data_IF_904677189059
#
_entry.id   IF_904677189059
#
_cell.length_a   1.000
_cell.length_b   1.000
_cell.length_c   1.000
_cell.angle_alpha   90.00
_cell.angle_beta   90.00
_cell.angle_gamma   90.00
#
_symmetry.space_group_name_H-M   'P 1'
#
loop_
_entity.id
_entity.type
_entity.pdbx_description
1 polymer ?
#
# COMPACT_ATOMS: atom_id res chain seq x y z
N UNK A 1 -4.69 23.90 -9.24
CA UNK A 1 -4.29 23.24 -8.12
C UNK A 1 -2.47 22.62 -9.15
N UNK A 2 -1.60 22.80 -8.23
CA UNK A 2 -0.61 22.30 -8.78
C UNK A 2 -0.67 21.07 -9.64
N UNK A 3 -0.21 21.32 -10.85
CA UNK A 3 -0.05 20.49 -12.19
C UNK A 3 1.77 20.46 -12.34
N UNK A 4 2.02 18.74 -12.45
CA UNK A 4 2.98 18.51 -13.49
C UNK A 4 2.71 18.90 -14.50
N UNK A 5 3.75 19.61 -15.00
CA UNK A 5 3.96 19.92 -16.96
C UNK A 5 3.90 18.79 -17.32
N UNK A 6 3.25 18.62 -18.70
CA UNK A 6 3.63 17.50 -19.75
C UNK A 6 5.01 18.31 -20.75
N UNK A 7 5.98 17.10 -21.10
CA UNK A 7 7.31 17.16 -21.74
C UNK A 7 6.48 17.95 -23.02
N UNK A 8 7.40 18.88 -23.52
CA UNK A 8 6.98 19.68 -24.85
C UNK A 8 7.09 18.99 -26.00
N UNK A 9 8.34 17.78 -25.96
CA UNK A 9 8.46 17.27 -26.74
C UNK A 9 8.59 15.57 -26.26
N UNK A 10 8.94 14.65 -27.47
CA UNK A 10 9.29 12.87 -27.60
C UNK A 10 10.65 12.86 -26.41
N UNK A 11 9.67 12.40 -25.45
CA UNK A 11 10.86 11.99 -24.18
C UNK A 11 11.27 10.98 -24.77
N UNK A 12 12.62 10.78 -24.82
CA UNK A 12 13.70 9.37 -25.07
C UNK A 12 13.11 8.05 -24.00
N UNK A 13 13.09 7.17 -24.78
CA UNK A 13 12.82 5.75 -23.79
C UNK A 13 13.46 5.65 -22.24
N UNK A 14 14.95 5.85 -22.33
CA UNK A 14 15.57 5.57 -21.91
C UNK A 14 15.15 6.72 -20.21
N UNK A 15 14.74 7.76 -20.22
CA UNK A 15 14.74 8.84 -19.79
C UNK A 15 13.47 8.78 -19.44
N UNK A 16 12.29 7.50 -19.98
CA UNK A 16 11.07 7.33 -19.21
C UNK A 16 11.12 6.41 -18.17
N UNK A 17 12.45 5.21 -18.32
CA UNK A 17 12.71 4.28 -17.36
C UNK A 17 13.44 4.97 -16.27
N UNK A 18 14.31 5.28 -16.29
CA UNK A 18 14.71 6.86 -15.28
C UNK A 18 14.29 6.82 -14.91
N UNK A 19 12.82 7.89 -14.81
CA UNK A 19 11.52 8.54 -14.43
C UNK A 19 10.93 7.34 -13.88
N UNK A 20 10.18 6.32 -14.05
CA UNK A 20 10.15 5.21 -13.06
C UNK A 20 10.80 4.48 -12.60
N UNK A 21 11.66 4.38 -12.39
CA UNK A 21 12.88 3.73 -11.77
C UNK A 21 12.90 4.14 -10.36
N UNK A 22 13.10 5.82 -10.52
CA UNK A 22 13.05 7.04 -9.73
C UNK A 22 12.25 6.88 -8.55
N UNK A 23 11.00 6.94 -9.30
CA UNK A 23 9.73 7.26 -8.46
C UNK A 23 9.03 5.87 -8.11
N UNK A 24 9.66 4.41 -8.09
CA UNK A 24 9.52 3.68 -7.72
C UNK A 24 10.27 3.00 -6.39
N UNK A 25 11.85 3.56 -6.49
CA UNK A 25 12.77 3.60 -5.35
C UNK A 25 11.64 4.26 -4.41
N UNK A 26 11.32 5.39 -4.52
CA UNK A 26 11.14 6.88 -3.56
C UNK A 26 9.63 6.00 -3.42
N UNK A 27 8.96 5.39 -3.56
CA UNK A 27 7.88 4.63 -3.24
C UNK A 27 7.94 3.68 -2.56
N UNK A 28 9.20 2.49 -2.45
CA UNK A 28 9.53 2.02 -1.58
C UNK A 28 10.49 2.42 -0.43
N UNK A 29 11.05 3.64 -0.48
CA UNK A 29 11.46 4.11 0.56
C UNK A 29 10.51 5.16 1.44
N UNK A 30 9.02 5.46 0.87
CA UNK A 30 8.22 5.75 1.53
C UNK A 30 7.14 4.82 2.44
N UNK A 31 7.14 3.39 1.69
CA UNK A 31 6.24 2.61 2.78
C UNK A 31 6.89 1.97 3.68
N UNK A 32 8.36 2.84 3.77
CA UNK A 32 9.33 2.09 5.09
C UNK A 32 9.11 3.27 6.36
N UNK A 33 8.44 4.43 5.91
CA UNK A 33 8.50 5.59 6.84
C UNK A 33 7.45 5.49 7.84
N UNK A 34 7.30 4.94 9.23
CA UNK A 34 6.42 4.70 9.77
C UNK A 34 5.88 6.00 10.47
N UNK A 35 4.36 6.43 10.85
CA UNK A 35 3.63 7.40 11.17
C UNK A 35 4.02 7.49 12.59
N UNK A 36 4.55 8.69 12.91
CA UNK A 36 4.65 9.47 13.86
C UNK A 36 3.54 9.23 14.57
N UNK A 37 3.41 8.93 16.26
CA UNK A 37 2.18 8.95 17.28
C UNK A 37 1.44 7.89 17.24
N UNK A 38 1.48 6.69 16.55
CA UNK A 38 0.55 5.63 16.65
C UNK A 38 1.38 4.59 17.44
N UNK A 39 0.03 4.02 18.22
CA UNK A 39 0.81 3.18 18.93
C UNK A 39 1.05 1.26 18.49
N UNK A 40 2.53 1.58 18.66
CA UNK A 40 3.28 0.37 17.46
C UNK A 40 2.32 -1.13 18.38
N UNK A 41 1.74 -1.16 18.75
CA UNK A 41 0.92 -2.19 19.85
C UNK A 41 -0.36 -2.79 18.81
N UNK A 42 -0.56 -3.38 18.21
CA UNK A 42 -2.29 -3.88 17.85
C UNK A 42 -3.30 -3.00 17.18
N UNK A 43 -2.75 -2.34 16.31
CA UNK A 43 -3.44 -1.84 15.15
C UNK A 43 -3.88 -3.33 14.13
N UNK A 44 -5.05 -3.66 14.84
CA UNK A 44 -5.75 -4.79 13.92
C UNK A 44 -5.60 -4.90 12.18
N UNK A 45 -4.83 -5.09 11.41
CA UNK A 45 -4.52 -4.93 10.22
C UNK A 45 -6.02 -5.70 9.31
N UNK A 46 -7.10 -5.37 9.56
CA UNK A 46 -8.26 -5.70 8.96
C UNK A 46 -7.76 -5.82 7.30
N UNK A 47 -6.82 -5.32 6.76
CA UNK A 47 -6.71 -5.18 5.28
C UNK A 47 -5.79 -5.85 4.54
N UNK A 48 -4.80 -6.48 5.47
CA UNK A 48 -3.50 -7.33 5.45
C UNK A 48 -3.72 -8.06 3.99
N UNK A 49 -4.48 -8.60 3.57
CA UNK A 49 -4.75 -9.05 2.52
C UNK A 49 -5.24 -8.38 1.02
N UNK A 50 -5.52 -7.58 1.58
CA UNK A 50 -5.82 -6.19 -0.12
C UNK A 50 -4.88 -4.88 0.10
N UNK A 51 -3.64 -4.96 0.98
CA UNK A 51 -2.93 -4.40 1.38
C UNK A 51 -1.78 -4.23 -0.19
N UNK A 52 -1.22 -5.22 -0.70
CA UNK A 52 -0.49 -5.50 -1.82
C UNK A 52 -1.32 -4.79 -3.26
N UNK A 53 -2.67 -4.97 -3.54
CA UNK A 53 -3.54 -4.14 -4.53
C UNK A 53 -3.51 -2.79 -4.54
N UNK A 54 -3.94 -2.41 -2.90
CA UNK A 54 -3.82 -1.10 -2.55
C UNK A 54 -2.83 -0.36 -2.44
N UNK A 55 -1.40 -0.95 -2.48
CA UNK A 55 0.43 -0.13 -2.86
C UNK A 55 0.20 0.08 -1.63
N UNK A 56 -0.56 -0.02 0.02
CA UNK A 56 -0.41 0.59 0.97
C UNK A 56 0.67 -0.11 1.50
N UNK A 57 0.79 0.41 2.91
CA UNK A 57 1.43 -0.38 3.82
C UNK A 57 1.09 0.60 5.46
N UNK A 58 0.82 -0.96 5.87
CA UNK A 58 0.30 -0.23 7.64
C UNK A 58 1.04 0.10 8.53
N UNK A 59 0.66 1.16 9.15
CA UNK A 59 1.33 2.37 10.37
C UNK A 59 2.44 3.31 9.40
N UNK A 60 2.48 2.80 8.03
CA UNK A 60 3.60 3.81 6.73
C UNK A 60 2.36 4.95 6.57
N UNK A 61 3.27 5.90 6.47
CA UNK A 61 2.60 7.46 5.77
C UNK A 61 2.30 6.73 4.20
N UNK A 62 2.22 5.75 4.08
CA UNK A 62 1.66 5.15 2.66
C UNK A 62 0.50 4.64 3.35
N UNK A 63 -0.19 4.55 4.23
CA UNK A 63 -1.41 3.34 4.92
C UNK A 63 -2.61 3.49 3.67
N UNK A 64 -2.97 4.96 3.33
CA UNK A 64 -4.00 4.81 2.54
C UNK A 64 -3.80 4.64 1.36
N UNK A 65 -2.55 4.43 0.69
CA UNK A 65 -1.91 3.96 -0.63
C UNK A 65 -2.82 4.70 -1.55
N UNK A 66 -3.36 4.12 -2.53
CA UNK A 66 -3.58 4.34 -4.12
C UNK A 66 -4.89 4.52 -3.88
N UNK A 67 -5.80 4.12 -2.82
CA UNK A 67 -7.25 4.30 -2.19
C UNK A 67 -8.07 5.45 -3.15
N UNK A 68 -7.86 6.91 -1.94
CA UNK A 68 -7.82 7.94 -2.67
C UNK A 68 -8.29 7.63 -4.36
N UNK A 69 -7.21 8.04 -4.95
CA UNK A 69 -6.82 8.25 -5.71
C UNK A 69 -7.93 7.09 -6.73
N UNK A 70 -7.87 6.24 -6.99
CA UNK A 70 -8.73 4.84 -7.53
C UNK A 70 -10.41 5.31 -7.55
N UNK A 71 -10.65 5.02 -6.02
CA UNK A 71 -12.13 5.84 -5.52
C UNK A 71 -12.76 7.44 -6.30
N UNK A 72 -11.41 8.48 -5.82
CA UNK A 72 -11.77 9.68 -6.48
C UNK A 72 -11.93 9.58 -8.00
N UNK A 73 -10.80 8.76 -8.91
CA UNK A 73 -11.20 8.64 -10.25
C UNK A 73 -12.17 7.57 -10.83
N UNK A 74 -12.63 6.60 -10.25
CA UNK A 74 -14.04 5.61 -10.37
C UNK A 74 -15.09 6.69 -10.10
N UNK A 75 -15.00 7.39 -9.14
CA UNK A 75 -16.61 8.34 -8.93
C UNK A 75 -16.99 9.06 -9.99
N UNK A 76 -15.90 9.94 -10.59
CA UNK A 76 -15.48 10.93 -11.73
C UNK A 76 -16.10 10.31 -13.18
N UNK A 77 -15.42 8.93 -13.16
CA UNK A 77 -15.90 7.79 -14.27
C UNK A 77 -17.16 7.54 -14.72
N UNK A 78 -17.89 7.39 -13.27
CA UNK A 78 -19.49 6.72 -12.85
C UNK A 78 -20.11 8.26 -13.71
N UNK A 79 -19.78 9.41 -12.79
CA UNK A 79 -20.44 10.67 -13.38
C UNK A 79 -20.69 10.83 -14.57
N UNK A 80 -19.52 10.74 -15.33
CA UNK A 80 -19.89 11.04 -16.33
C UNK A 80 -20.41 10.01 -17.27
N UNK A 81 -19.86 8.90 -16.96
CA UNK A 81 -20.81 7.32 -17.89
C UNK A 81 -22.24 7.53 -17.65
N UNK A 82 -22.52 7.62 -16.55
CA UNK A 82 -24.01 7.81 -16.02
C UNK A 82 -24.46 9.15 -16.83
N UNK A 83 -24.10 9.92 -17.64
CA UNK A 83 -24.62 11.47 -17.80
C UNK A 83 -24.83 12.38 -17.14
N UNK A 84 -24.58 12.13 -15.84
CA UNK A 84 -25.07 13.19 -14.80
C UNK A 84 -24.49 14.62 -14.44
N UNK A 85 -22.80 14.31 -15.27
CA UNK A 85 -22.23 15.64 -15.50
C UNK A 85 -21.93 15.21 -17.25
N UNK A 86 -22.73 16.45 -18.33
CA UNK A 86 -22.36 16.39 -19.66
C UNK A 86 -21.36 17.30 -19.98
N UNK A 87 -19.82 16.38 -19.66
CA UNK A 87 -18.94 16.51 -20.05
C UNK A 87 -18.93 15.92 -21.91
N UNK A 88 -18.18 16.65 -22.18
CA UNK A 88 -18.00 16.62 -23.92
C UNK A 88 -15.99 15.99 -23.87
N UNK A 89 -15.95 14.68 -23.42
CA UNK A 89 -14.41 14.45 -23.60
C UNK A 89 -14.23 14.44 -24.38
N UNK A 90 -14.45 15.08 -26.14
CA UNK A 90 -13.98 15.80 -27.32
C UNK A 90 -13.28 16.72 -27.53
N UNK A 91 -13.98 17.47 -26.61
CA UNK A 91 -13.10 18.90 -26.29
C UNK A 91 -12.36 19.60 -25.55
N UNK A 92 -11.38 19.95 -25.73
CA UNK A 92 -10.08 20.40 -24.54
C UNK A 92 -10.71 21.13 -23.01
N UNK A 93 -11.72 22.04 -23.76
CA UNK A 93 -12.04 22.43 -22.38
C UNK A 93 -12.61 21.75 -21.17
N UNK A 94 -13.41 21.09 -21.65
CA UNK A 94 -14.38 19.86 -20.63
C UNK A 94 -13.33 18.67 -20.41
N UNK A 95 -12.80 17.99 -21.20
CA UNK A 95 -11.32 17.31 -20.66
C UNK A 95 -10.39 18.07 -19.30
N UNK A 96 -9.98 19.44 -19.59
CA UNK A 96 -9.91 20.05 -18.58
C UNK A 96 -10.34 20.23 -17.43
N UNK A 97 -11.72 20.36 -17.57
CA UNK A 97 -12.65 20.27 -16.26
C UNK A 97 -12.40 18.97 -15.71
N UNK A 98 -12.55 17.99 -16.87
CA UNK A 98 -12.84 16.59 -15.76
C UNK A 98 -11.32 16.32 -15.00
N UNK A 99 -10.25 16.54 -15.59
CA UNK A 99 -9.33 16.78 -14.87
C UNK A 99 -9.03 17.02 -13.50
N UNK A 100 -9.38 18.59 -13.64
CA UNK A 100 -9.16 19.53 -12.73
C UNK A 100 -10.09 18.97 -11.73
N UNK A 101 -11.63 18.88 -11.76
CA UNK A 101 -12.50 18.12 -11.01
C UNK A 101 -12.27 16.84 -10.43
N UNK A 102 -11.63 15.81 -10.86
CA UNK A 102 -11.02 14.75 -10.72
C UNK A 102 -9.76 14.91 -9.43
N UNK A 103 -8.92 15.78 -9.58
CA UNK A 103 -7.99 15.86 -9.13
C UNK A 103 -8.57 16.38 -8.12
N UNK A 104 -9.41 17.66 -7.52
CA UNK A 104 -10.08 18.23 -6.08
C UNK A 104 -10.79 17.08 -5.45
N UNK A 105 -11.24 16.11 -6.31
CA UNK A 105 -12.09 15.10 -5.70
C UNK A 105 -11.25 13.62 -5.07
N UNK A 106 -9.69 13.62 -5.74
CA UNK A 106 -9.16 12.70 -5.02
C UNK A 106 -8.79 12.99 -3.58
N UNK A 107 -8.43 14.76 -3.48
CA UNK A 107 -7.93 15.85 -2.54
C UNK A 107 -9.03 15.52 -1.17
N UNK A 108 -10.34 14.98 -1.49
CA UNK A 108 -11.46 15.35 -0.98
C UNK A 108 -11.37 13.88 -0.53
N UNK A 109 -11.09 12.88 -1.15
CA UNK A 109 -11.24 11.41 -1.10
C UNK A 109 -9.88 10.94 0.14
N UNK A 110 -9.08 11.84 0.27
CA UNK A 110 -7.72 11.93 0.79
C UNK A 110 -8.21 12.04 2.75
N UNK A 111 -9.10 13.03 2.33
CA UNK A 111 -9.50 13.42 4.06
C UNK A 111 -10.91 12.69 4.08
N UNK A 112 -11.67 12.08 3.42
CA UNK A 112 -12.93 11.01 3.49
C UNK A 112 -12.30 9.75 4.14
N UNK A 113 -11.53 9.58 3.36
CA UNK A 113 -10.51 7.74 3.91
C UNK A 113 -9.78 7.99 5.21
N UNK A 114 -8.89 9.30 5.60
CA UNK A 114 -7.88 9.31 6.58
C UNK A 114 -8.98 9.47 7.86
N UNK A 115 -9.93 10.22 7.71
CA UNK A 115 -10.30 10.38 9.19
C UNK A 115 -11.15 9.15 9.81
N UNK A 116 -11.85 8.05 9.37
CA UNK A 116 -12.48 7.38 9.41
C UNK A 116 -11.30 6.62 10.50
N UNK A 117 -10.30 6.06 9.53
CA UNK A 117 -9.12 5.17 9.95
C UNK A 117 -8.68 5.54 10.80
N UNK A 118 -8.44 6.96 11.23
CA UNK A 118 -7.94 7.12 12.58
C UNK A 118 -8.87 7.74 13.56
N UNK A 119 -9.76 7.20 13.37
CA UNK A 119 -10.75 7.67 14.97
C UNK A 119 -11.34 6.36 14.83
N UNK A 120 -11.15 5.24 13.82
CA UNK A 120 -11.56 3.59 14.16
C UNK A 120 -10.41 2.84 14.14
N UNK A 121 -9.02 2.49 13.65
CA UNK A 121 -8.17 1.71 14.13
C UNK A 121 -6.66 2.56 14.04
N UNK A 122 -6.72 3.32 13.28
CA UNK A 122 -5.05 4.41 13.51
C UNK A 122 -5.10 5.23 14.42
N UNK A 123 -5.49 4.90 15.67
CA UNK A 123 -5.74 5.36 17.22
C UNK A 123 -4.05 5.65 17.86
N UNK A 124 -3.78 7.00 17.66
CA UNK A 124 -2.64 7.05 18.88
C UNK A 124 -2.28 7.13 19.97
N UNK A 125 -0.93 6.82 20.03
CA UNK A 125 -0.11 6.22 21.64
C UNK A 125 -0.79 7.45 22.59
N UNK A 126 -1.07 6.87 23.56
CA UNK A 126 -1.40 7.62 24.92
C UNK A 126 -0.48 8.38 25.57
N UNK A 127 0.97 8.42 25.17
CA UNK A 127 2.08 9.01 25.32
C UNK A 127 1.72 10.11 24.78
N UNK A 128 1.48 9.95 23.27
CA UNK A 128 1.17 11.08 21.83
C UNK A 128 -0.09 11.81 22.73
N UNK A 129 -1.02 11.40 23.00
CA UNK A 129 -2.28 11.96 23.42
C UNK A 129 -2.15 12.64 24.06
N UNK A 130 -1.37 12.31 25.61
CA UNK A 130 -1.02 13.66 27.05
C UNK A 130 -0.11 14.76 26.62
N UNK A 131 0.48 14.65 25.32
CA UNK A 131 1.50 15.57 25.07
C UNK A 131 0.70 16.87 24.05
N UNK A 132 0.17 16.50 23.30
CA UNK A 132 -1.17 17.12 22.21
C UNK A 132 -2.59 17.01 22.49
N UNK A 133 -3.28 16.37 23.30
CA UNK A 133 -4.84 16.37 23.71
C UNK A 133 -4.79 15.07 22.15
N UNK A 134 -6.33 14.71 22.87
CA UNK A 134 -6.65 13.25 21.69
C UNK A 134 -7.30 13.86 20.65
N UNK A 135 -8.03 14.91 20.24
CA UNK A 135 -7.57 15.64 19.26
C UNK A 135 -6.27 16.26 18.79
N UNK A 136 -6.11 16.78 18.90
CA UNK A 136 -4.56 17.45 18.88
C UNK A 136 -3.75 15.80 17.93
N UNK A 137 -3.83 15.06 18.93
CA UNK A 137 -2.43 13.59 18.09
C UNK A 137 -3.49 13.10 16.98
N UNK A 138 -5.10 13.14 16.97
CA UNK A 138 -5.70 12.12 15.60
C UNK A 138 -5.27 13.62 14.73
N UNK A 139 -5.48 14.76 14.61
CA UNK A 139 -5.22 15.46 13.53
C UNK A 139 -4.07 15.57 12.96
N UNK A 140 -2.60 15.09 13.64
CA UNK A 140 -1.44 15.31 13.18
C UNK A 140 -1.29 14.08 12.71
N UNK A 141 -2.04 12.74 13.30
CA UNK A 141 -1.70 11.74 12.07
C UNK A 141 -3.01 12.08 10.74
N UNK A 142 -3.79 12.29 11.02
CA UNK A 142 -4.63 12.63 9.75
C UNK A 142 -3.47 13.93 8.57
N UNK A 143 -3.39 14.49 9.13
CA UNK A 143 -2.13 15.34 8.35
C UNK A 143 -1.04 14.82 7.66
N UNK A 144 -0.37 13.67 8.70
CA UNK A 144 0.65 12.98 7.42
C UNK A 144 -0.13 11.82 6.51
N UNK A 145 -1.14 11.42 6.89
CA UNK A 145 -1.48 10.33 5.87
C UNK A 145 -1.81 11.40 4.74
N UNK A 146 -2.79 12.38 4.91
CA UNK A 146 -3.07 13.48 3.67
C UNK A 146 -1.80 14.15 2.94
N UNK A 147 -0.89 14.09 3.39
CA UNK A 147 0.44 14.22 2.88
C UNK A 147 1.10 13.29 2.18
N UNK A 148 0.72 11.71 3.04
CA UNK A 148 1.35 10.96 2.06
C UNK A 148 0.57 10.01 0.84
N UNK A 149 -0.68 10.33 0.78
CA UNK A 149 -1.67 10.09 -0.36
C UNK A 149 -1.40 11.30 -0.91
N UNK A 150 -1.27 12.26 -0.69
CA UNK A 150 -0.77 13.53 -1.40
C UNK A 150 0.14 13.12 -2.41
N UNK A 151 1.47 12.96 -1.88
CA UNK A 151 2.36 12.69 -1.85
C UNK A 151 2.65 12.04 -3.45
N UNK A 152 1.84 10.35 -3.55
CA UNK A 152 1.62 9.50 -3.93
C UNK A 152 0.39 10.14 -5.27
N UNK A 153 0.25 11.09 -5.12
CA UNK A 153 -0.50 11.88 -6.24
C UNK A 153 0.54 12.57 -7.04
N UNK A 154 0.80 13.21 -6.50
CA UNK A 154 1.72 13.73 -7.32
C UNK A 154 2.89 12.90 -8.11
N UNK A 155 3.21 11.46 -7.71
CA UNK A 155 4.75 10.28 -8.02
C UNK A 155 3.20 9.66 -9.33
N UNK A 156 2.16 9.64 -9.24
CA UNK A 156 0.98 8.98 -10.38
C UNK A 156 1.33 10.01 -11.50
N UNK A 157 1.23 11.18 -11.15
CA UNK A 157 1.52 12.01 -12.29
C UNK A 157 2.39 12.60 -13.12
N UNK A 158 3.76 12.53 -12.07
CA UNK A 158 5.24 12.43 -13.08
C UNK A 158 5.30 10.86 -13.75
N UNK A 159 4.82 9.98 -13.20
CA UNK A 159 4.72 8.74 -13.70
C UNK A 159 3.73 8.47 -15.16
N UNK A 160 3.08 9.05 -14.97
CA UNK A 160 2.23 8.94 -16.11
C UNK A 160 2.29 10.26 -17.39
N UNK A 161 3.04 10.96 -17.04
CA UNK A 161 3.89 12.03 -17.77
C UNK A 161 4.62 12.19 -18.24
N UNK A 162 5.68 11.44 -17.54
CA UNK A 162 7.03 11.40 -18.03
C UNK A 162 7.51 9.83 -17.91
N UNK A 163 6.99 8.93 -17.50
CA UNK A 163 7.14 7.73 -17.08
C UNK A 163 6.44 6.84 -18.19
N UNK A 164 6.95 5.14 -17.99
CA UNK A 164 6.10 4.45 -18.69
C UNK A 164 4.92 4.14 -18.16
N UNK A 165 3.44 4.24 -18.64
CA UNK A 165 2.43 2.99 -17.86
C UNK A 165 1.71 4.81 -17.14
N UNK A 166 0.60 4.09 -16.27
CA UNK A 166 0.32 4.78 -15.42
C UNK A 166 1.06 4.47 -13.67
N UNK A 167 1.27 5.28 -13.06
CA UNK A 167 2.02 5.27 -11.85
C UNK A 167 0.77 4.26 -10.86
N UNK A 168 -0.62 4.53 -11.17
CA UNK A 168 -1.58 3.73 -10.43
C UNK A 168 -0.94 2.00 -10.55
N UNK A 169 -0.71 1.83 -11.47
CA UNK A 169 -0.67 0.42 -12.39
C UNK A 169 0.56 -0.10 -12.05
N UNK A 170 1.52 1.07 -12.12
CA UNK A 170 3.12 0.77 -11.43
C UNK A 170 3.37 0.39 -9.81
N UNK A 171 2.52 0.78 -9.02
CA UNK A 171 2.35 0.92 -7.94
C UNK A 171 1.50 -0.64 -7.52
N UNK A 172 0.77 -0.77 -8.03
CA UNK A 172 0.22 -1.94 -7.88
C UNK A 172 0.97 -3.03 -8.32
N UNK A 173 1.62 -2.73 -8.79
CA UNK A 173 2.32 -4.29 -9.63
C UNK A 173 3.38 -4.46 -8.63
N UNK A 174 3.83 -3.44 -8.34
CA UNK A 174 5.35 -2.95 -7.42
C UNK A 174 5.03 -3.94 -6.11
N UNK A 175 3.73 -3.12 -5.33
CA UNK A 175 3.60 -3.95 -4.27
C UNK A 175 2.74 -5.54 -4.26
N UNK A 176 2.08 -5.80 -5.62
CA UNK A 176 2.12 -7.58 -5.75
C UNK A 176 3.04 -8.15 -6.02
N UNK A 177 4.18 -7.79 -6.67
CA UNK A 177 5.32 -8.17 -7.11
C UNK A 177 6.40 -9.04 -5.64
N UNK A 178 6.10 -7.06 -4.93
CA UNK A 178 6.52 -7.81 -3.68
C UNK A 178 6.24 -8.44 -2.70
N UNK A 179 4.90 -8.64 -2.17
CA UNK A 179 4.21 -9.23 -1.78
C UNK A 179 4.42 -10.79 -2.05
N UNK A 180 4.69 -11.09 -3.51
CA UNK A 180 4.67 -12.46 -3.41
C UNK A 180 5.83 -12.73 -3.75
N UNK A 181 6.99 -12.26 -3.49
CA UNK A 181 8.46 -12.17 -3.12
C UNK A 181 8.89 -12.37 -2.16
N UNK A 182 8.21 -11.69 -1.12
CA UNK A 182 8.22 -12.28 -0.07
C UNK A 182 7.80 -12.92 0.65
N UNK A 183 6.11 -13.54 0.14
CA UNK A 183 5.92 -14.63 0.64
C UNK A 183 6.41 -16.14 -0.24
N UNK A 184 7.10 -15.80 -0.73
CA UNK A 184 7.58 -17.10 -1.45
C UNK A 184 9.03 -17.15 -0.74
N UNK A 185 10.03 -16.39 -0.45
CA UNK A 185 11.27 -16.39 -0.41
C UNK A 185 12.07 -16.20 1.14
N UNK A 186 11.02 -15.70 1.66
CA UNK A 186 11.53 -14.83 2.83
C UNK A 186 12.00 -15.87 3.80
N UNK A 187 13.21 -16.39 4.55
CA UNK A 187 13.30 -16.82 5.36
C UNK A 187 13.53 -16.59 7.02
N UNK A 188 12.88 -15.37 7.20
CA UNK A 188 12.19 -14.72 8.29
C UNK A 188 11.40 -15.71 9.38
N UNK A 189 11.97 -16.40 10.58
CA UNK A 189 10.60 -16.47 11.59
C UNK A 189 9.33 -15.66 11.60
N UNK A 190 8.24 -16.43 12.12
CA UNK A 190 7.04 -15.83 11.83
C UNK A 190 7.02 -15.11 13.15
N UNK A 191 7.60 -15.19 14.25
CA UNK A 191 8.09 -14.28 15.45
C UNK A 191 9.68 -14.34 15.56
N UNK A 192 10.71 -12.99 15.59
CA UNK A 192 11.44 -12.72 15.46
C UNK A 192 12.51 -12.83 16.57
N UNK A 193 11.23 -13.11 17.91
CA UNK A 193 11.63 -13.18 18.87
C UNK A 193 11.95 -14.43 20.03
N UNK A 194 11.69 -15.35 19.01
CA UNK A 194 11.55 -16.89 19.38
C UNK A 194 12.61 -17.36 18.19
N UNK A 195 13.44 -18.62 18.66
CA UNK A 195 14.00 -19.50 18.24
C UNK A 195 13.11 -20.14 16.89
N UNK A 196 13.54 -20.27 15.68
CA UNK A 196 12.80 -21.22 14.94
C UNK A 196 12.70 -23.03 15.35
N UNK A 197 11.11 -22.88 15.67
CA UNK A 197 11.17 -24.74 16.01
C UNK A 197 9.86 -25.06 15.38
N UNK A 198 9.93 -26.34 15.06
CA UNK A 198 8.78 -27.18 14.51
C UNK A 198 7.43 -27.59 15.68
N UNK A 199 7.38 -27.87 16.80
CA UNK A 199 7.18 -28.50 18.11
C UNK A 199 5.52 -27.33 17.86
N UNK A 200 4.77 -28.47 17.49
CA UNK A 200 3.31 -28.39 18.17
C UNK A 200 2.74 -26.88 18.71
N UNK A 201 3.47 -27.08 19.80
CA UNK A 201 2.86 -25.43 20.96
C UNK A 201 3.63 -24.37 20.60
N UNK A 202 4.69 -24.19 19.98
CA UNK A 202 5.26 -22.86 19.82
C UNK A 202 6.17 -23.38 17.93
N UNK A 203 5.30 -23.46 17.33
CA UNK A 203 5.53 -23.68 15.78
C UNK A 203 6.57 -22.32 15.16
N UNK A 204 7.83 -21.72 15.09
CA UNK A 204 8.07 -20.89 14.52
C UNK A 204 8.83 -20.87 13.11
N UNK A 205 8.10 -21.12 12.10
CA UNK A 205 8.47 -21.53 11.08
C UNK A 205 8.60 -20.05 10.06
N UNK A 206 9.82 -20.26 9.28
CA UNK A 206 10.03 -19.22 8.30
C UNK A 206 8.51 -18.77 7.88
N UNK A 207 8.29 -17.67 7.16
CA UNK A 207 6.84 -16.81 6.75
C UNK A 207 7.02 -17.33 4.87
N UNK A 208 8.19 -17.36 4.30
CA UNK A 208 8.30 -17.59 3.36
C UNK A 208 7.82 -19.72 3.01
N UNK A 209 7.11 -19.51 1.80
CA UNK A 209 6.56 -20.73 1.55
C UNK A 209 7.61 -21.80 1.06
N UNK A 210 8.92 -21.37 0.38
CA UNK A 210 10.23 -21.74 0.15
C UNK A 210 10.60 -22.68 0.98
N UNK A 211 11.06 -21.64 1.83
CA UNK A 211 12.06 -21.79 3.41
C UNK A 211 10.93 -22.41 3.96
N UNK A 212 10.05 -22.39 4.36
CA UNK A 212 9.45 -23.41 5.23
C UNK A 212 9.04 -25.18 4.83
N UNK A 213 8.38 -24.59 3.60
CA UNK A 213 8.97 -26.36 2.85
C UNK A 213 10.62 -26.57 2.87
N UNK A 214 11.28 -26.36 2.90
CA UNK A 214 12.33 -26.87 2.98
C UNK A 214 12.85 -26.93 4.41
N UNK A 215 12.44 -26.32 5.37
CA UNK A 215 12.84 -26.25 6.78
C UNK A 215 11.66 -27.41 7.35
N UNK A 216 11.06 -27.52 6.87
CA UNK A 216 10.30 -28.62 7.65
C UNK A 216 10.54 -30.07 7.17
N UNK A 217 10.77 -30.18 5.84
CA UNK A 217 11.76 -31.51 5.26
C UNK A 217 12.96 -31.70 6.30
N UNK A 218 13.82 -30.53 6.48
CA UNK A 218 15.02 -30.96 6.73
C UNK A 218 14.62 -31.72 8.75
N UNK A 219 13.75 -31.31 9.41
CA UNK A 219 13.38 -31.05 10.73
C UNK A 219 12.59 -31.78 11.38
N UNK A 220 11.87 -32.64 10.53
CA UNK A 220 10.86 -33.27 10.87
C UNK A 220 10.72 -35.21 10.61
N UNK A 221 10.27 -36.39 11.55
CA UNK A 221 11.28 -37.52 11.11
C UNK A 221 9.68 -37.63 10.35
N UNK A 222 9.67 -38.88 9.51
CA UNK A 222 9.65 -39.40 8.95
C UNK A 222 7.50 -39.85 9.25
N UNK A 223 7.55 -40.36 11.11
CA UNK A 223 6.29 -40.61 11.45
C UNK A 223 5.31 -39.35 11.57
N UNK A 224 6.42 -37.85 11.70
CA UNK A 224 5.24 -36.73 12.25
C UNK A 224 5.16 -35.96 11.00
N UNK A 225 6.29 -36.85 9.67
CA UNK A 225 5.59 -36.22 8.28
C UNK A 225 4.36 -36.76 7.80
N UNK A 226 4.17 -38.07 7.85
CA UNK A 226 3.28 -38.92 7.66
C UNK A 226 1.42 -38.22 7.95
N UNK A 227 1.89 -37.85 9.40
CA UNK A 227 0.38 -37.56 10.22
C UNK A 227 0.22 -35.96 10.74
N UNK A 228 1.13 -35.15 9.50
CA UNK A 228 1.17 -33.25 10.14
C UNK A 228 1.67 -32.80 8.92
N UNK A 229 3.10 -33.15 8.15
CA UNK A 229 3.97 -32.68 7.88
C UNK A 229 3.22 -31.87 5.98
N UNK A 230 2.28 -33.35 5.55
CA UNK A 230 1.90 -32.92 4.40
C UNK A 230 0.90 -31.87 4.66
N UNK A 231 0.01 -31.98 5.64
CA UNK A 231 -1.26 -30.54 5.93
C UNK A 231 -0.66 -29.64 6.26
N UNK A 232 0.81 -29.32 6.56
CA UNK A 232 1.71 -28.13 6.90
C UNK A 232 1.81 -27.74 5.79
N UNK A 233 2.45 -28.23 5.03
CA UNK A 233 3.13 -27.86 3.56
C UNK A 233 1.69 -27.58 2.83
N UNK A 234 1.18 -28.67 2.01
CA UNK A 234 -0.59 -28.21 1.44
C UNK A 234 -1.32 -27.74 1.90
N UNK A 235 -1.83 -27.97 3.03
CA UNK A 235 -3.18 -27.86 3.80
C UNK A 235 -3.10 -26.14 4.16
N UNK A 236 -2.13 -26.07 5.15
CA UNK A 236 -1.87 -24.55 6.14
C UNK A 236 -1.69 -23.44 5.24
N UNK A 237 -1.73 -22.21 5.85
CA UNK A 237 -1.44 -20.92 5.61
C UNK A 237 0.04 -21.06 4.79
N UNK A 238 0.02 -20.90 3.90
CA UNK A 238 1.16 -20.52 3.03
C UNK A 238 2.40 -19.43 3.75
N UNK A 239 1.64 -18.46 4.14
CA UNK A 239 2.35 -17.74 4.93
C UNK A 239 2.07 -17.20 6.16
N UNK A 240 2.70 -17.97 7.36
CA UNK A 240 2.00 -17.59 8.63
C UNK A 240 2.27 -16.21 9.41
#
# INVERSE_FOLDING_TARGET
MPAVKRPEGHVHFRTKIGWTLLILIFYFAMTNVMIYGIGGGQSMDMFAGFRAIMAGASGSIMHLGIGPIVTGSIIMQLFTGAKIIKLDLTKEADKSIFQGTQKLLVVVMIFVEAIPQVYGYLVPNASFVSIFGDMGAKGIVIMQLAIGSYLIFLMDEVVSKWGIGSGISLFIAAGVSQAIFTGTINWAPGNPSLPMSISAARANLPVGTIPKTIYVLQNMNAGEFASRGYEMIMLGQPNP
#
